data_IF_087373647000
#
_entry.id   IF_087373647000
#
_cell.length_a   1.000
_cell.length_b   1.000
_cell.length_c   1.000
_cell.angle_alpha   90.00
_cell.angle_beta   90.00
_cell.angle_gamma   90.00
#
_symmetry.space_group_name_H-M   'P 1'
#
loop_
_entity.id
_entity.type
_entity.pdbx_description
1 polymer ?
#
# COMPACT_ATOMS: atom_id res chain seq x y z
N UNK A 1 -20.40 3.56 -15.62
CA UNK A 1 -19.80 4.00 -14.05
C UNK A 1 -18.39 3.48 -13.96
N UNK A 2 -17.47 4.53 -13.65
CA UNK A 2 -16.03 4.58 -12.76
C UNK A 2 -15.59 3.45 -12.50
N UNK A 3 -14.49 2.80 -12.96
CA UNK A 3 -14.36 1.64 -11.96
C UNK A 3 -13.71 1.93 -10.98
N UNK A 4 -13.82 1.70 -9.59
CA UNK A 4 -12.99 1.66 -8.45
C UNK A 4 -11.65 1.67 -8.37
N UNK A 5 -10.91 2.03 -8.11
CA UNK A 5 -9.22 1.87 -7.98
C UNK A 5 -8.64 2.41 -6.62
N UNK A 6 -7.53 1.61 -5.88
CA UNK A 6 -7.23 1.33 -4.81
C UNK A 6 -5.82 1.61 -5.22
N UNK A 7 -4.92 2.41 -4.15
CA UNK A 7 -3.79 2.01 -4.08
C UNK A 7 -2.89 1.34 -3.18
N UNK A 8 -1.75 0.62 -3.35
CA UNK A 8 -1.51 -0.48 -2.41
C UNK A 8 -0.19 -0.12 -2.11
N UNK A 9 0.11 0.62 -0.88
CA UNK A 9 1.06 0.87 0.28
C UNK A 9 1.72 0.13 0.38
N UNK A 10 2.87 -0.30 0.03
CA UNK A 10 3.54 -1.95 0.48
C UNK A 10 5.15 -1.54 0.43
N UNK A 11 5.83 -2.20 1.37
CA UNK A 11 7.25 -2.27 1.01
C UNK A 11 7.88 -2.76 -0.22
N UNK A 12 8.75 -1.81 -0.95
CA UNK A 12 9.52 -2.08 -1.95
C UNK A 12 10.24 -2.87 -2.28
N UNK A 13 11.81 -2.45 -1.25
CA UNK A 13 12.77 -3.12 -1.60
C UNK A 13 13.49 -2.53 -2.47
N UNK A 14 14.97 -3.53 -2.82
CA UNK A 14 15.39 -3.32 -3.41
C UNK A 14 15.18 -4.75 -5.07
N UNK A 15 15.34 -4.90 -5.88
CA UNK A 15 15.27 -5.86 -6.70
C UNK A 15 15.86 -7.28 -6.45
N UNK A 16 14.63 -7.91 -6.34
CA UNK A 16 15.29 -9.63 -5.63
C UNK A 16 15.60 -9.96 -4.89
N UNK A 17 15.45 -8.68 -4.12
CA UNK A 17 15.76 -9.12 -2.23
C UNK A 17 13.90 -9.92 -1.61
N UNK A 18 14.27 -10.09 -0.72
CA UNK A 18 13.29 -10.97 0.00
C UNK A 18 11.86 -9.82 0.57
N UNK A 19 12.20 -8.80 0.41
CA UNK A 19 11.16 -7.70 0.83
C UNK A 19 10.64 -7.33 -0.66
N UNK A 20 11.54 -7.33 -1.85
CA UNK A 20 10.38 -7.18 -2.61
C UNK A 20 9.55 -8.88 -3.57
N UNK A 21 10.34 -9.87 -3.49
CA UNK A 21 9.29 -11.30 -3.35
C UNK A 21 8.17 -11.27 -2.40
N UNK A 22 8.23 -10.74 -1.14
CA UNK A 22 7.24 -10.61 -0.45
C UNK A 22 5.92 -9.66 -1.28
N UNK A 23 6.61 -8.64 -1.36
CA UNK A 23 5.76 -7.84 -1.77
C UNK A 23 4.93 -7.65 -2.86
N UNK A 24 6.07 -8.20 -4.18
CA UNK A 24 5.14 -9.03 -4.88
C UNK A 24 4.25 -9.84 -5.05
N UNK A 25 4.53 -11.10 -4.07
CA UNK A 25 3.58 -12.42 -4.01
C UNK A 25 2.42 -11.85 -3.03
N UNK A 26 2.04 -10.88 -2.47
CA UNK A 26 1.35 -10.62 -1.76
C UNK A 26 0.03 -9.97 -2.37
N UNK A 27 0.68 -9.04 -3.27
CA UNK A 27 0.72 -7.75 -4.44
C UNK A 27 0.01 -9.07 -5.74
N UNK A 28 0.41 -9.91 -6.01
CA UNK A 28 -0.07 -10.41 -7.66
C UNK A 28 -1.17 -11.68 -6.87
N UNK A 29 -1.06 -12.04 -5.60
CA UNK A 29 -1.77 -13.60 -5.64
C UNK A 29 -2.43 -13.07 -4.49
N UNK A 30 -2.62 -12.18 -3.41
CA UNK A 30 -3.40 -12.00 -2.76
C UNK A 30 -4.62 -10.85 -2.51
N UNK A 31 -3.44 -9.06 -2.97
CA UNK A 31 -4.18 -8.16 -3.34
C UNK A 31 -5.53 -7.65 -4.55
N UNK A 32 -4.51 -8.57 -5.86
CA UNK A 32 -5.07 -8.05 -6.87
C UNK A 32 -5.73 -8.89 -7.53
N UNK A 33 -6.03 -10.25 -6.78
CA UNK A 33 -7.75 -11.23 -7.06
C UNK A 33 -8.38 -10.79 -6.25
N UNK A 34 -8.22 -10.34 -4.94
CA UNK A 34 -9.40 -9.80 -3.76
C UNK A 34 -10.03 -8.79 -4.48
N UNK A 35 -8.99 -7.86 -5.37
CA UNK A 35 -9.88 -6.10 -5.64
C UNK A 35 -10.56 -6.86 -6.98
N UNK A 36 -9.86 -7.68 -7.75
CA UNK A 36 -10.61 -8.15 -8.95
C UNK A 36 -12.15 -8.57 -8.68
N UNK A 37 -12.34 -9.39 -7.49
CA UNK A 37 -13.65 -10.13 -7.31
C UNK A 37 -14.32 -9.19 -6.61
N UNK A 38 -13.95 -7.70 -6.21
CA UNK A 38 -14.79 -6.52 -5.59
C UNK A 38 -14.80 -5.55 -6.50
N UNK A 39 -14.51 -6.01 -8.09
CA UNK A 39 -14.64 -5.27 -9.26
C UNK A 39 -13.70 -3.82 -8.69
N UNK A 40 -12.64 -3.96 -8.45
CA UNK A 40 -11.61 -3.11 -8.22
C UNK A 40 -10.39 -3.16 -8.71
N UNK A 41 -9.73 -1.98 -9.12
CA UNK A 41 -8.24 -2.35 -9.75
C UNK A 41 -6.96 -1.86 -8.77
N UNK A 42 -6.62 -2.32 -8.87
CA UNK A 42 -5.24 -2.11 -7.61
C UNK A 42 -3.68 -1.85 -8.50
N UNK A 43 -3.19 -1.41 -7.93
CA UNK A 43 -1.93 -0.80 -8.41
C UNK A 43 -0.79 -0.42 -7.41
N UNK A 44 0.56 -0.27 -7.53
CA UNK A 44 1.25 -0.58 -6.58
C UNK A 44 2.50 1.03 -7.20
N UNK A 45 2.90 1.54 -6.57
CA UNK A 45 3.91 3.06 -6.75
C UNK A 45 5.10 2.81 -6.97
N UNK A 46 5.65 1.10 -7.23
CA UNK A 46 6.87 0.62 -7.67
C UNK A 46 7.01 0.46 -9.04
N UNK A 47 6.21 0.65 -9.86
CA UNK A 47 6.20 0.96 -11.04
C UNK A 47 6.50 2.41 -11.52
N UNK A 48 6.68 3.29 -10.58
CA UNK A 48 6.82 4.56 -10.82
C UNK A 48 8.30 5.42 -10.26
N UNK A 49 9.13 4.36 -9.89
CA UNK A 49 10.31 5.03 -8.94
C UNK A 49 11.33 5.61 -9.77
N UNK A 50 11.87 7.19 -9.00
CA UNK A 50 12.90 7.83 -9.01
C UNK A 50 12.84 8.32 -8.16
N UNK A 51 14.30 8.12 -7.27
CA UNK A 51 14.85 8.36 -6.11
C UNK A 51 14.26 9.40 -6.46
N UNK A 52 14.40 10.66 -4.94
CA UNK A 52 13.46 12.41 -4.69
C UNK A 52 12.76 12.58 -5.12
N UNK A 53 11.72 11.47 -5.90
CA UNK A 53 10.04 12.27 -7.08
C UNK A 53 9.39 11.36 -6.82
N UNK A 54 9.39 10.18 -5.60
CA UNK A 54 8.60 9.06 -5.33
C UNK A 54 7.71 9.91 -4.64
N UNK A 55 8.09 10.65 -3.78
CA UNK A 55 7.00 11.41 -3.17
C UNK A 55 6.04 12.05 -3.44
N UNK A 56 6.20 12.81 -4.64
CA UNK A 56 5.10 13.48 -5.46
C UNK A 56 4.17 12.98 -6.01
N UNK A 57 4.42 11.33 -6.31
CA UNK A 57 3.82 10.38 -7.46
C UNK A 57 2.87 9.68 -6.38
N UNK A 58 3.66 9.41 -5.04
CA UNK A 58 2.66 8.83 -3.56
C UNK A 58 2.06 9.78 -3.28
N UNK A 59 1.92 10.88 -3.33
CA UNK A 59 0.84 11.78 -2.66
C UNK A 59 -0.05 11.79 -3.22
N UNK A 60 0.16 11.89 -4.73
CA UNK A 60 -0.96 12.27 -5.88
C UNK A 60 -2.00 11.21 -5.95
N UNK A 61 -1.09 9.61 -5.70
CA UNK A 61 -2.14 8.90 -5.96
C UNK A 61 -3.01 8.21 -4.62
N UNK A 62 -2.33 8.76 -3.43
CA UNK A 62 -2.66 8.42 -2.09
C UNK A 62 -4.16 9.63 -2.09
N UNK A 63 -4.08 10.75 -2.52
CA UNK A 63 -5.32 11.61 -2.92
C UNK A 63 -6.11 11.35 -3.78
N UNK A 64 -5.88 11.25 -4.85
CA UNK A 64 -6.21 10.91 -6.24
C UNK A 64 -7.04 9.11 -6.31
N UNK A 65 -6.89 8.44 -5.06
CA UNK A 65 -7.58 7.04 -5.92
C UNK A 65 -9.04 7.05 -4.60
N UNK A 66 -9.61 6.04 -5.15
CA UNK A 66 -10.87 5.76 -4.21
C UNK A 66 -10.63 5.34 -2.40
N UNK A 67 -9.48 4.66 -2.69
CA UNK A 67 -8.97 4.55 -1.00
C UNK A 67 -7.61 3.36 -1.49
N UNK A 68 -6.72 3.62 -0.34
CA UNK A 68 -5.48 2.76 -0.20
C UNK A 68 -5.67 1.39 0.54
N UNK A 69 -4.57 0.66 0.21
CA UNK A 69 -4.08 -0.90 0.78
C UNK A 69 -2.65 -0.86 1.39
N UNK A 70 -2.48 -0.09 2.76
CA UNK A 70 -1.56 -0.75 3.28
C UNK A 70 -0.86 -1.93 4.10
N UNK A 71 0.11 -2.70 3.35
CA UNK A 71 1.10 -3.73 3.98
C UNK A 71 1.76 -3.66 4.83
N UNK A 72 1.70 -3.87 6.26
CA UNK A 72 2.55 -3.49 7.34
C UNK A 72 3.34 -4.15 7.52
N UNK A 73 3.62 -5.63 7.04
CA UNK A 73 4.02 -6.53 7.23
C UNK A 73 5.97 -6.14 7.46
N UNK A 74 6.79 -6.68 8.43
CA UNK A 74 7.64 -5.68 8.80
C UNK A 74 8.30 -4.66 9.65
N UNK A 75 6.69 -4.02 9.68
CA UNK A 75 6.80 -2.48 10.03
C UNK A 75 7.91 -1.60 8.88
N UNK A 76 7.87 -1.68 7.86
CA UNK A 76 8.62 -0.88 6.79
C UNK A 76 8.08 0.77 7.26
N UNK A 77 9.17 1.21 7.51
CA UNK A 77 9.17 3.09 7.94
C UNK A 77 8.71 3.66 6.59
N UNK A 78 8.89 3.60 5.58
CA UNK A 78 8.31 4.08 4.40
C UNK A 78 6.90 4.14 4.33
N UNK A 79 6.23 2.52 4.91
CA UNK A 79 4.67 2.35 4.46
C UNK A 79 3.85 3.26 5.24
N UNK A 80 4.56 3.23 6.72
CA UNK A 80 3.96 3.87 8.05
C UNK A 80 3.88 5.73 7.74
N UNK A 81 4.83 6.11 6.77
CA UNK A 81 4.70 7.33 6.67
C UNK A 81 3.88 7.60 5.41
N UNK A 82 4.05 7.08 4.35
CA UNK A 82 2.49 7.03 3.31
C UNK A 82 1.30 6.36 3.64
N UNK A 83 0.96 5.84 5.08
CA UNK A 83 -0.39 5.48 5.53
C UNK A 83 -0.63 6.41 6.36
N UNK A 84 0.32 7.17 7.22
CA UNK A 84 -0.10 8.75 7.95
C UNK A 84 -0.49 9.21 6.98
N UNK A 85 0.21 10.10 6.03
CA UNK A 85 -0.36 10.79 4.73
C UNK A 85 -1.92 10.26 4.18
N UNK A 86 -2.13 8.95 3.96
CA UNK A 86 -3.78 8.94 3.50
C UNK A 86 -4.15 8.88 4.75
N UNK A 87 -3.80 8.81 5.70
CA UNK A 87 -4.93 9.30 7.08
C UNK A 87 -4.70 10.95 7.37
N UNK A 88 -4.35 11.43 7.19
CA UNK A 88 -4.11 12.56 7.46
C UNK A 88 -4.83 13.40 6.11
N UNK A 89 -5.02 12.79 4.90
CA UNK A 89 -5.75 13.33 3.94
C UNK A 89 -7.32 12.40 4.40
N UNK A 90 -7.71 11.86 5.28
CA UNK A 90 -8.94 11.54 5.62
C UNK A 90 -9.21 10.06 4.55
N UNK A 91 -8.12 9.42 3.99
CA UNK A 91 -8.31 8.60 3.31
C UNK A 91 -8.79 7.43 3.60
N UNK A 92 -10.17 6.68 3.29
CA UNK A 92 -9.80 5.45 3.66
C UNK A 92 -8.76 4.53 3.13
N UNK A 93 -8.15 3.66 4.33
CA UNK A 93 -7.36 2.59 4.59
C UNK A 93 -7.27 1.18 5.00
N UNK A 94 -7.31 0.00 4.40
CA UNK A 94 -6.99 -1.11 4.84
C UNK A 94 -5.88 -1.22 5.01
N UNK A 95 -5.44 -1.96 6.30
CA UNK A 95 -4.35 -2.36 6.93
C UNK A 95 -4.13 -3.72 7.15
N UNK A 96 -3.47 -4.25 6.40
CA UNK A 96 -3.00 -5.74 6.23
C UNK A 96 -1.30 -6.05 7.09
N UNK A 97 -1.48 -7.21 7.65
CA UNK A 97 -0.36 -7.81 8.30
C UNK A 97 -0.21 -9.11 8.77
N UNK A 98 0.96 -9.61 8.34
CA UNK A 98 1.20 -10.69 8.21
C UNK A 98 1.04 -11.62 9.85
N UNK A 99 0.53 -12.81 9.86
CA UNK A 99 -0.04 -13.33 10.84
C UNK A 99 1.19 -13.44 11.63
N UNK A 100 1.07 -13.43 13.08
CA UNK A 100 2.11 -13.22 14.04
C UNK A 100 3.03 -12.22 14.42
N UNK A 101 2.40 -11.16 13.41
CA UNK A 101 3.04 -9.84 13.61
C UNK A 101 1.84 -8.52 14.29
N UNK A 102 2.29 -7.73 15.03
CA UNK A 102 1.37 -6.83 15.91
C UNK A 102 1.44 -5.74 15.45
N UNK A 103 0.10 -5.14 14.88
CA UNK A 103 0.07 -3.67 14.45
C UNK A 103 0.09 -2.56 15.76
N UNK A 104 0.76 -1.69 14.94
CA UNK A 104 1.33 -0.89 15.99
C UNK A 104 0.34 -0.18 16.78
N UNK A 105 0.61 0.58 18.02
CA UNK A 105 -0.66 0.43 18.59
C UNK A 105 -0.79 2.13 18.65
N UNK A 106 -0.36 2.97 18.03
CA UNK A 106 -0.40 4.22 17.39
C UNK A 106 -1.36 4.37 16.63
N UNK A 107 -1.71 3.04 15.37
CA UNK A 107 -1.94 3.08 14.32
C UNK A 107 -3.44 2.23 14.48
N UNK A 108 -3.45 1.16 15.30
CA UNK A 108 -4.71 0.34 15.08
C UNK A 108 -5.97 0.51 15.55
N UNK A 109 -6.23 1.69 16.37
CA UNK A 109 -7.13 2.70 16.93
C UNK A 109 -7.45 3.16 16.19
N UNK A 110 -7.14 3.37 14.80
CA UNK A 110 -7.38 4.95 14.10
C UNK A 110 -8.38 4.19 12.88
#
# INVERSE_FOLDING_TARGET
MRKRRCFVISPIGQPGSEVRKHADYVFKYIIKPAMADCGVDAFRADQVVKIGKISDHMFNAILKEDFAIAVLTDHNPNVFYELAVAQAAARPVIMMIQKGQSIPFDIKDL
#
